data_IF_881543033512
#
_entry.id   IF_881543033512
#
_cell.length_a   1.000
_cell.length_b   1.000
_cell.length_c   1.000
_cell.angle_alpha   90.00
_cell.angle_beta   90.00
_cell.angle_gamma   90.00
#
_symmetry.space_group_name_H-M   'P 1'
#
loop_
_entity.id
_entity.type
_entity.pdbx_description
1 polymer ?
#
# COMPACT_ATOMS: atom_id res chain seq x y z
N UNK A 1 -3.08 -6.35 -28.79
CA UNK A 1 -3.65 -6.88 -27.86
C UNK A 1 -3.15 -6.18 -26.19
N UNK A 2 -3.85 -5.27 -25.69
CA UNK A 2 -3.20 -4.47 -24.38
C UNK A 2 -4.26 -4.76 -23.20
N UNK A 3 -4.02 -6.15 -22.44
CA UNK A 3 -4.28 -6.57 -21.65
C UNK A 3 -3.90 -5.34 -20.61
N UNK A 4 -4.71 -4.53 -20.04
CA UNK A 4 -5.23 -3.74 -19.16
C UNK A 4 -5.02 -5.04 -17.79
N UNK A 5 -3.98 -4.53 -16.92
CA UNK A 5 -3.83 -5.79 -16.06
C UNK A 5 -4.85 -5.94 -15.19
N UNK A 6 -5.62 -7.41 -14.88
CA UNK A 6 -6.70 -7.65 -14.36
C UNK A 6 -6.38 -7.15 -13.10
N UNK A 7 -7.72 -6.84 -11.74
CA UNK A 7 -7.62 -6.98 -11.00
C UNK A 7 -7.19 -7.86 -10.20
N UNK A 8 -6.47 -8.32 -10.12
CA UNK A 8 -6.44 -10.16 -9.26
C UNK A 8 -6.94 -10.25 -8.25
N UNK A 9 -7.21 -9.53 -7.00
CA UNK A 9 -7.62 -9.43 -6.11
C UNK A 9 -8.94 -9.21 -5.83
N UNK A 10 -9.63 -8.68 -6.79
CA UNK A 10 -11.16 -8.59 -7.30
C UNK A 10 -11.30 -9.53 -7.55
N UNK A 11 -10.92 -10.34 -8.86
CA UNK A 11 -11.18 -11.33 -9.66
C UNK A 11 -11.44 -13.08 -8.61
N UNK A 12 -10.20 -12.78 -8.01
CA UNK A 12 -9.53 -13.50 -6.85
C UNK A 12 -11.16 -13.77 -6.19
N UNK A 13 -11.40 -12.58 -5.51
CA UNK A 13 -12.69 -12.24 -4.19
C UNK A 13 -13.88 -13.00 -5.19
N UNK A 14 -13.81 -12.79 -6.57
CA UNK A 14 -15.51 -13.38 -7.30
C UNK A 14 -15.38 -14.35 -7.31
N UNK A 15 -13.96 -15.97 -6.89
CA UNK A 15 -13.99 -16.53 -7.08
C UNK A 15 -14.11 -17.22 -5.99
N UNK A 16 -13.91 -16.90 -4.84
CA UNK A 16 -13.57 -17.68 -3.45
C UNK A 16 -14.45 -17.16 -2.50
N UNK A 17 -14.79 -16.32 -3.11
CA UNK A 17 -16.00 -15.27 -2.12
C UNK A 17 -15.18 -14.86 -0.75
N UNK A 18 -16.10 -14.98 0.63
CA UNK A 18 -15.35 -14.58 1.73
C UNK A 18 -14.55 -15.33 2.40
N UNK A 19 -14.09 -16.75 1.70
CA UNK A 19 -13.37 -17.68 2.66
C UNK A 19 -11.91 -16.85 2.33
N UNK A 20 -11.40 -17.45 4.09
CA UNK A 20 -9.52 -17.00 4.42
C UNK A 20 -8.66 -17.66 3.02
N UNK A 21 -7.77 -16.22 2.61
CA UNK A 21 -6.81 -16.46 1.42
C UNK A 21 -5.56 -15.48 2.01
N UNK A 22 -4.43 -16.04 2.03
CA UNK A 22 -3.18 -15.61 2.30
C UNK A 22 -2.49 -14.59 1.38
N UNK A 23 -2.87 -13.02 1.26
CA UNK A 23 -2.16 -11.73 0.69
C UNK A 23 -1.16 -11.49 0.97
N UNK A 24 -0.20 -11.52 -0.15
CA UNK A 24 0.85 -10.94 0.04
C UNK A 24 1.13 -9.55 -0.12
N UNK A 25 2.10 -8.65 0.90
CA UNK A 25 2.09 -7.38 0.81
C UNK A 25 3.05 -7.02 1.39
N UNK A 26 3.22 -5.69 1.03
CA UNK A 26 4.88 -4.93 1.13
C UNK A 26 4.63 -3.55 1.86
N UNK A 27 5.16 -3.12 3.10
CA UNK A 27 5.29 -2.06 3.66
C UNK A 27 6.65 -1.64 4.09
N UNK A 28 7.09 -0.35 4.21
CA UNK A 28 8.26 0.32 4.24
C UNK A 28 8.19 1.41 5.12
N UNK A 29 9.27 1.65 5.75
CA UNK A 29 9.39 2.53 6.72
C UNK A 29 10.22 3.58 6.05
N UNK A 30 9.18 5.03 6.12
CA UNK A 30 10.57 5.99 5.23
C UNK A 30 10.95 7.04 6.36
N UNK A 31 12.41 7.48 6.83
CA UNK A 31 12.71 7.89 8.31
C UNK A 31 13.02 9.74 7.14
N UNK A 32 13.21 10.96 7.56
CA UNK A 32 13.85 11.84 7.43
C UNK A 32 15.44 12.27 7.75
N UNK A 33 15.93 13.03 7.58
CA UNK A 33 17.31 13.53 7.59
C UNK A 33 17.19 13.33 9.26
N UNK A 34 16.21 14.07 9.96
CA UNK A 34 16.03 14.55 11.50
C UNK A 34 15.65 12.89 12.23
N UNK A 35 15.48 11.99 11.55
CA UNK A 35 14.63 10.62 12.06
C UNK A 35 13.40 10.36 12.62
N UNK A 36 12.64 11.19 11.51
CA UNK A 36 10.73 11.31 11.68
C UNK A 36 10.42 10.59 10.86
N UNK A 37 9.43 9.57 11.11
CA UNK A 37 8.59 8.69 10.13
C UNK A 37 7.74 9.32 9.40
N UNK A 38 7.61 8.76 8.29
CA UNK A 38 6.52 9.31 7.53
C UNK A 38 5.37 8.09 7.53
N UNK A 39 4.26 8.53 8.33
CA UNK A 39 2.83 7.93 8.35
C UNK A 39 1.93 8.14 7.29
N UNK A 40 0.98 7.60 7.32
CA UNK A 40 -0.35 7.83 6.49
C UNK A 40 -1.62 8.06 7.32
N UNK A 41 -2.21 8.73 7.57
CA UNK A 41 -3.28 8.77 8.34
C UNK A 41 -4.26 8.39 7.22
N UNK A 42 -5.34 7.47 7.37
CA UNK A 42 -6.44 6.96 6.92
C UNK A 42 -8.02 8.14 7.17
N UNK A 43 -7.97 8.66 5.91
CA UNK A 43 -9.19 9.21 5.69
C UNK A 43 -10.06 8.83 6.56
N UNK A 44 -11.08 9.40 7.71
CA UNK A 44 -12.13 9.52 8.52
C UNK A 44 -12.17 8.68 9.63
N UNK A 45 -10.36 8.49 10.21
CA UNK A 45 -9.67 7.94 11.55
C UNK A 45 -8.93 8.61 11.55
N UNK A 46 -8.64 8.51 13.15
CA UNK A 46 -7.90 9.06 13.66
C UNK A 46 -6.37 8.21 13.81
N UNK A 47 -6.37 7.26 13.12
CA UNK A 47 -5.15 6.42 12.86
C UNK A 47 -4.11 6.57 11.89
N UNK A 48 -3.02 6.57 12.57
CA UNK A 48 -1.94 6.47 11.59
C UNK A 48 -1.11 4.96 11.19
N UNK A 49 -0.88 4.82 10.17
CA UNK A 49 0.18 3.50 9.76
C UNK A 49 0.89 4.07 8.68
N UNK A 50 2.23 3.02 8.77
CA UNK A 50 3.40 2.74 7.76
C UNK A 50 2.61 2.61 6.35
N UNK A 51 3.15 3.22 5.88
CA UNK A 51 2.88 2.84 4.27
C UNK A 51 3.19 1.52 3.43
N UNK A 52 2.20 1.11 3.26
CA UNK A 52 2.23 -0.25 2.11
C UNK A 52 0.90 -0.51 1.21
N UNK A 53 1.59 -1.87 0.70
CA UNK A 53 0.45 -1.76 -0.51
C UNK A 53 0.72 -3.32 -0.83
N UNK A 54 -0.64 -4.03 -1.12
CA UNK A 54 -0.73 -5.59 -1.61
C UNK A 54 0.28 -5.20 -2.77
N UNK A 55 1.24 -7.03 -3.36
CA UNK A 55 1.30 -7.17 -4.41
C UNK A 55 0.84 -7.72 -5.62
N UNK A 56 0.99 -7.05 -6.74
CA UNK A 56 0.07 -7.38 -7.75
C UNK A 56 1.10 -9.18 -8.21
N UNK A 57 -0.14 -9.60 -8.95
CA UNK A 57 0.24 -11.17 -9.34
C UNK A 57 1.63 -10.34 -10.39
N UNK A 58 2.66 -11.32 -9.93
CA UNK A 58 4.34 -11.30 -10.77
C UNK A 58 4.72 -9.85 -10.68
N UNK A 59 4.59 -8.88 -9.62
CA UNK A 59 5.62 -8.21 -8.75
C UNK A 59 6.57 -8.65 -8.33
N UNK A 60 7.55 -8.39 -7.80
CA UNK A 60 8.39 -8.53 -6.77
C UNK A 60 7.94 -7.71 -5.73
N UNK A 61 8.66 -7.99 -4.75
CA UNK A 61 8.29 -7.14 -3.45
C UNK A 61 9.22 -6.14 -3.59
N UNK A 62 10.52 -5.48 -4.10
CA UNK A 62 11.12 -4.38 -4.59
C UNK A 62 10.12 -3.47 -5.25
N UNK A 63 9.12 -4.10 -6.53
CA UNK A 63 8.83 -3.49 -7.27
C UNK A 63 7.66 -3.18 -6.39
N UNK A 64 6.76 -3.40 -5.71
CA UNK A 64 5.23 -3.48 -4.99
C UNK A 64 5.94 -2.36 -3.96
N UNK A 65 7.05 -2.42 -3.20
CA UNK A 65 7.95 -1.32 -2.39
C UNK A 65 7.74 0.21 -3.07
N UNK A 66 8.33 -0.12 -4.74
CA UNK A 66 8.67 1.39 -5.32
C UNK A 66 6.79 2.07 -5.70
N UNK A 67 5.81 0.97 -6.23
CA UNK A 67 4.83 1.48 -6.30
C UNK A 67 3.98 2.25 -5.57
N UNK A 68 4.12 1.57 -4.01
CA UNK A 68 3.73 2.26 -3.14
C UNK A 68 4.02 3.38 -2.57
N UNK A 69 5.32 3.80 -3.04
CA UNK A 69 6.24 5.10 -2.69
C UNK A 69 5.93 5.77 -3.21
N UNK A 70 4.98 5.78 -4.57
CA UNK A 70 4.95 6.85 -5.64
C UNK A 70 4.03 7.04 -5.64
N UNK A 71 2.45 6.75 -4.91
CA UNK A 71 1.07 6.92 -5.04
C UNK A 71 0.65 7.93 -3.99
N UNK A 72 1.53 8.13 -3.22
CA UNK A 72 0.43 9.20 -1.93
C UNK A 72 1.97 10.10 -1.43
N UNK A 73 2.44 11.33 -2.09
CA UNK A 73 3.32 12.18 -1.45
C UNK A 73 2.13 13.50 -1.07
N UNK A 74 1.43 13.41 -0.10
CA UNK A 74 1.11 14.25 0.31
C UNK A 74 1.51 14.46 2.02
N UNK A 75 2.09 15.37 1.82
CA UNK A 75 3.26 15.56 3.09
C UNK A 75 2.19 16.27 4.10
N UNK A 76 2.08 15.63 5.38
CA UNK A 76 2.08 16.22 6.54
C UNK A 76 2.76 16.81 7.61
N UNK A 77 3.96 17.47 7.66
CA UNK A 77 4.91 17.70 8.71
C UNK A 77 4.27 19.04 9.66
N UNK A 78 3.26 18.61 10.80
CA UNK A 78 3.26 19.39 11.60
C UNK A 78 2.25 18.75 12.56
N UNK A 79 2.16 19.08 13.91
CA UNK A 79 1.82 18.68 15.03
C UNK A 79 0.28 19.11 15.25
N UNK A 80 -0.67 19.35 13.90
CA UNK A 80 -1.94 19.48 14.38
C UNK A 80 -2.69 19.08 12.91
N UNK A 81 -2.03 17.97 12.03
CA UNK A 81 -2.71 16.84 11.25
C UNK A 81 -3.47 16.12 12.13
#
# INVERSE_FOLDING_TARGET
MSTSSPDYIRDLRALIGHLPVNLLGASGLVLNKRGELLLQRRVGTQYWSVLGGLCELGETLEDTRANFGRKRRSRCSGPSC
#
